data_IF_911380240205
#
_entry.id   IF_911380240205
#
_cell.length_a   1.000
_cell.length_b   1.000
_cell.length_c   1.000
_cell.angle_alpha   90.00
_cell.angle_beta   90.00
_cell.angle_gamma   90.00
#
_symmetry.space_group_name_H-M   'P 1'
#
loop_
_entity.id
_entity.type
_entity.pdbx_description
1 polymer ?
#
# COMPACT_ATOMS: atom_id res chain seq x y z
N UNK A 1 -79.66 -45.36 -35.39
CA UNK A 1 -78.64 -44.74 -35.71
C UNK A 1 -78.94 -43.22 -36.31
N UNK A 2 -78.00 -41.96 -35.76
CA UNK A 2 -77.93 -40.90 -35.96
C UNK A 2 -78.83 -40.16 -36.48
N UNK A 3 -79.00 -38.90 -36.21
CA UNK A 3 -77.95 -37.84 -35.64
C UNK A 3 -78.70 -36.03 -35.76
N UNK A 4 -78.18 -35.59 -35.24
CA UNK A 4 -78.14 -34.03 -35.46
C UNK A 4 -79.67 -32.99 -36.17
N UNK A 5 -79.70 -31.83 -35.79
CA UNK A 5 -79.03 -30.77 -35.04
C UNK A 5 -79.91 -30.06 -34.37
N UNK A 6 -79.50 -29.44 -33.71
CA UNK A 6 -80.05 -28.00 -33.18
C UNK A 6 -79.99 -26.57 -34.05
N UNK A 7 -80.56 -25.86 -34.44
CA UNK A 7 -80.36 -24.65 -35.06
C UNK A 7 -80.23 -24.13 -34.07
N UNK A 8 -78.60 -23.34 -33.51
CA UNK A 8 -78.64 -22.54 -32.57
C UNK A 8 -78.57 -21.03 -33.20
N UNK A 9 -79.69 -19.68 -32.60
CA UNK A 9 -79.23 -18.49 -32.72
C UNK A 9 -77.82 -18.13 -33.14
N UNK A 10 -77.59 -17.25 -33.86
CA UNK A 10 -76.66 -16.36 -33.71
C UNK A 10 -77.14 -14.88 -33.15
N UNK A 11 -77.01 -14.45 -31.59
CA UNK A 11 -77.23 -13.48 -31.17
C UNK A 11 -75.85 -12.89 -31.09
N UNK A 12 -75.41 -11.70 -31.74
CA UNK A 12 -74.29 -10.63 -31.83
C UNK A 12 -74.39 -10.17 -30.34
N UNK A 13 -73.77 -9.90 -29.41
CA UNK A 13 -73.19 -9.17 -28.35
C UNK A 13 -71.97 -7.99 -28.67
N UNK A 14 -72.63 -7.50 -29.50
CA UNK A 14 -71.52 -5.90 -29.89
C UNK A 14 -71.10 -5.00 -27.63
N UNK A 15 -69.75 -5.50 -28.20
CA UNK A 15 -69.11 -4.51 -26.70
C UNK A 15 -68.94 -3.43 -27.16
N UNK A 16 -69.48 -2.41 -26.37
CA UNK A 16 -68.69 -0.98 -27.10
C UNK A 16 -68.05 -0.71 -26.00
N UNK A 17 -66.55 -0.36 -26.20
CA UNK A 17 -65.74 -0.42 -25.17
C UNK A 17 -65.02 1.00 -25.62
N UNK A 18 -65.63 1.89 -24.96
CA UNK A 18 -65.17 3.66 -24.87
C UNK A 18 -65.71 4.39 -23.53
N UNK A 19 -64.70 4.18 -22.34
CA UNK A 19 -64.73 4.98 -21.28
C UNK A 19 -63.57 4.43 -20.03
N UNK A 20 -62.40 4.65 -21.34
CA UNK A 20 -60.99 3.88 -20.42
C UNK A 20 -60.43 5.21 -19.89
N UNK A 21 -59.72 6.56 -20.79
CA UNK A 21 -58.93 7.30 -20.64
C UNK A 21 -58.43 8.17 -19.22
N UNK A 22 -59.95 8.57 -18.61
CA UNK A 22 -60.29 9.63 -17.62
C UNK A 22 -60.10 8.48 -16.20
N UNK A 23 -60.95 7.47 -16.30
CA UNK A 23 -60.92 6.53 -15.00
C UNK A 23 -59.26 5.83 -15.02
N UNK A 24 -58.44 5.73 -16.05
CA UNK A 24 -57.41 5.24 -15.74
C UNK A 24 -56.53 6.60 -15.13
N UNK A 25 -56.73 7.58 -15.63
CA UNK A 25 -55.73 8.68 -14.46
C UNK A 25 -56.26 8.96 -13.29
N UNK A 26 -57.24 9.07 -12.76
CA UNK A 26 -57.84 8.88 -11.65
C UNK A 26 -57.04 7.90 -11.02
N UNK A 27 -57.26 6.08 -11.67
CA UNK A 27 -56.04 5.26 -10.89
C UNK A 27 -55.15 6.08 -10.80
N UNK A 28 -54.43 6.16 -11.68
CA UNK A 28 -52.91 6.28 -11.61
C UNK A 28 -52.73 7.66 -10.50
N UNK A 29 -53.51 8.53 -10.02
CA UNK A 29 -53.63 9.94 -9.26
C UNK A 29 -53.44 9.29 -7.89
N UNK A 30 -54.63 8.16 -7.69
CA UNK A 30 -54.91 7.68 -6.13
C UNK A 30 -54.01 6.16 -5.83
N UNK A 31 -52.62 6.21 -6.58
CA UNK A 31 -51.87 4.82 -6.52
C UNK A 31 -50.88 5.46 -5.50
N UNK A 32 -50.92 5.53 -4.74
CA UNK A 32 -49.87 5.86 -3.65
C UNK A 32 -48.29 5.33 -3.70
N UNK A 33 -48.75 3.90 -4.31
CA UNK A 33 -47.69 3.02 -4.34
C UNK A 33 -46.50 3.51 -6.19
N UNK A 34 -47.43 4.19 -6.62
CA UNK A 34 -46.49 4.92 -8.22
C UNK A 34 -45.77 6.34 -7.65
N UNK A 35 -46.20 6.75 -6.84
CA UNK A 35 -44.79 8.20 -5.82
C UNK A 35 -44.13 7.47 -5.32
N UNK A 36 -44.36 6.18 -4.34
CA UNK A 36 -43.13 5.79 -3.26
C UNK A 36 -41.98 5.46 -4.45
N UNK A 37 -42.30 4.72 -5.92
CA UNK A 37 -41.94 3.69 -7.21
C UNK A 37 -40.50 5.07 -7.28
N UNK A 38 -41.43 6.32 -8.16
CA UNK A 38 -40.15 7.12 -8.38
C UNK A 38 -39.64 7.92 -7.37
N UNK A 39 -39.76 8.03 -6.28
CA UNK A 39 -38.82 8.59 -5.36
C UNK A 39 -37.52 7.45 -5.41
N UNK A 40 -37.94 6.82 -5.08
CA UNK A 40 -36.80 5.64 -5.21
C UNK A 40 -36.25 5.44 -6.31
N UNK A 41 -36.87 5.34 -7.17
CA UNK A 41 -35.84 5.27 -8.82
C UNK A 41 -35.20 6.77 -8.87
N UNK A 42 -35.37 7.67 -8.56
CA UNK A 42 -34.77 9.44 -7.63
C UNK A 42 -33.38 9.06 -7.11
N UNK A 43 -33.41 8.33 -6.00
CA UNK A 43 -32.45 8.06 -4.90
C UNK A 43 -31.58 6.66 -5.11
N UNK A 44 -32.36 6.02 -5.77
CA UNK A 44 -31.53 4.74 -5.80
C UNK A 44 -29.79 4.74 -6.88
N UNK A 45 -29.92 6.11 -7.69
CA UNK A 45 -28.48 6.29 -8.35
C UNK A 45 -27.39 6.57 -7.51
N UNK A 46 -27.89 7.54 -6.40
CA UNK A 46 -26.91 7.93 -5.10
C UNK A 46 -26.63 7.04 -4.24
N UNK A 47 -27.72 6.01 -4.11
CA UNK A 47 -27.44 5.09 -2.68
C UNK A 47 -26.45 4.06 -3.71
N UNK A 48 -26.72 3.62 -4.94
CA UNK A 48 -25.64 2.83 -5.76
C UNK A 48 -24.09 3.65 -5.98
N UNK A 49 -23.98 4.91 -6.43
CA UNK A 49 -22.74 5.09 -5.97
C UNK A 49 -21.94 5.34 -5.03
N UNK A 50 -22.68 5.86 -4.30
CA UNK A 50 -22.16 5.39 -2.45
C UNK A 50 -21.48 4.03 -2.39
N UNK A 51 -22.72 3.35 -2.19
CA UNK A 51 -22.34 1.68 -2.11
C UNK A 51 -20.87 1.32 -2.79
N UNK A 52 -21.00 1.53 -4.24
CA UNK A 52 -19.65 1.10 -5.22
C UNK A 52 -18.54 1.75 -4.77
N UNK A 53 -18.72 3.21 -3.90
CA UNK A 53 -18.08 4.26 -3.91
C UNK A 53 -16.66 3.51 -2.39
N UNK A 54 -17.99 2.98 -1.61
CA UNK A 54 -17.34 2.88 -0.25
C UNK A 54 -16.69 1.25 -0.60
N UNK A 55 -17.41 0.07 -1.01
CA UNK A 55 -17.31 -0.87 -1.65
C UNK A 55 -15.28 -0.51 -1.80
N UNK A 56 -15.48 0.05 -2.66
CA UNK A 56 -13.67 0.13 -3.22
C UNK A 56 -12.84 0.63 -2.17
N UNK A 57 -13.29 2.11 -1.11
CA UNK A 57 -12.89 2.39 -0.47
C UNK A 57 -12.41 1.52 0.46
N UNK A 58 -13.39 0.46 1.15
CA UNK A 58 -12.42 -0.62 2.00
C UNK A 58 -11.78 -1.55 1.40
N UNK A 59 -11.48 -2.11 -0.43
CA UNK A 59 -10.88 -2.58 -0.83
C UNK A 59 -9.19 -1.59 -0.50
N UNK A 60 -9.25 -0.28 -1.40
CA UNK A 60 -8.12 0.01 -1.50
C UNK A 60 -7.65 0.05 0.23
N UNK A 61 -8.03 0.28 1.00
CA UNK A 61 -7.59 0.52 2.63
C UNK A 61 -7.31 -0.77 2.83
N UNK A 62 -7.67 -1.76 2.70
CA UNK A 62 -7.01 -3.38 2.85
C UNK A 62 -6.06 -3.68 2.02
N UNK A 63 -5.68 -2.80 1.08
CA UNK A 63 -4.75 -2.87 -0.02
C UNK A 63 -3.27 -2.27 0.87
N UNK A 64 -3.68 -1.11 1.23
CA UNK A 64 -2.78 -0.49 2.16
C UNK A 64 -2.30 -0.92 3.59
N UNK A 65 -3.30 -1.72 4.15
CA UNK A 65 -3.07 -2.16 5.51
C UNK A 65 -2.38 -3.01 4.98
N UNK A 66 -2.22 -4.16 3.49
CA UNK A 66 -1.56 -5.23 3.93
C UNK A 66 0.07 -4.79 3.06
N UNK A 67 0.07 -4.07 2.59
CA UNK A 67 1.43 -3.11 1.80
C UNK A 67 2.21 -2.57 3.53
N UNK A 68 1.73 -2.23 4.40
CA UNK A 68 2.18 -2.42 5.77
C UNK A 68 2.61 -3.38 6.21
N UNK A 69 1.67 -4.46 6.26
CA UNK A 69 2.37 -6.04 6.67
C UNK A 69 3.41 -5.78 5.86
N UNK A 70 3.43 -6.33 4.88
CA UNK A 70 4.07 -6.34 3.82
C UNK A 70 5.96 -5.86 4.13
N UNK A 71 5.59 -4.62 4.36
CA UNK A 71 6.59 -3.54 4.47
C UNK A 71 7.65 -3.99 5.99
N UNK A 72 6.82 -4.13 6.77
CA UNK A 72 7.15 -4.84 8.06
C UNK A 72 7.58 -6.00 8.04
N UNK A 73 7.02 -6.99 7.40
CA UNK A 73 7.74 -8.89 7.80
C UNK A 73 9.13 -8.50 6.70
N UNK A 74 9.25 -7.54 5.98
CA UNK A 74 10.43 -7.59 4.57
C UNK A 74 11.97 -7.21 6.32
N UNK A 75 11.15 -6.47 6.84
CA UNK A 75 12.47 -5.93 7.48
C UNK A 75 12.59 -6.50 8.44
N UNK A 76 11.60 -6.95 9.18
CA UNK A 76 11.47 -7.75 9.87
C UNK A 76 12.36 -9.72 10.16
N UNK A 77 11.87 -10.14 8.85
CA UNK A 77 12.69 -11.33 8.48
C UNK A 77 13.86 -11.08 8.10
N UNK A 78 14.66 -9.71 7.39
CA UNK A 78 15.36 -9.76 7.17
C UNK A 78 16.62 -9.70 8.20
N UNK A 79 16.05 -8.39 9.32
CA UNK A 79 16.70 -8.31 10.33
C UNK A 79 17.20 -9.11 11.59
N UNK A 80 15.96 -9.92 11.30
CA UNK A 80 16.43 -11.21 12.41
C UNK A 80 17.16 -12.33 11.96
N UNK A 81 18.29 -12.05 10.67
CA UNK A 81 19.00 -13.01 10.05
C UNK A 81 20.49 -12.50 10.92
N UNK A 82 20.58 -14.03 11.85
CA UNK A 82 21.77 -14.19 13.26
C UNK A 82 22.52 -14.83 12.83
N UNK A 83 22.96 -16.05 11.22
CA UNK A 83 23.94 -16.14 11.41
C UNK A 83 23.91 -16.40 9.87
N UNK A 84 25.29 -17.37 9.38
CA UNK A 84 25.60 -17.54 7.98
C UNK A 84 26.71 -15.89 7.37
N UNK A 85 27.06 -15.90 7.85
CA UNK A 85 28.32 -14.73 7.47
C UNK A 85 29.58 -15.97 6.77
N UNK A 86 30.56 -15.03 6.53
CA UNK A 86 31.69 -15.30 5.49
C UNK A 86 32.90 -16.07 6.42
N UNK A 87 32.65 -15.47 7.83
CA UNK A 87 33.76 -15.94 8.78
C UNK A 87 32.73 -15.84 10.15
N UNK A 88 33.56 -16.97 11.01
CA UNK A 88 32.47 -17.42 12.16
C UNK A 88 32.36 -16.29 13.27
N UNK A 89 31.15 -15.67 13.67
CA UNK A 89 30.56 -14.58 14.27
C UNK A 89 30.17 -13.46 13.71
N UNK A 90 30.05 -13.65 12.12
CA UNK A 90 29.10 -12.59 11.06
C UNK A 90 28.11 -13.12 10.94
N UNK A 91 26.92 -12.20 10.71
CA UNK A 91 25.57 -12.53 10.33
C UNK A 91 25.56 -12.78 8.61
N UNK A 92 25.33 -13.63 7.33
CA UNK A 92 24.91 -13.45 6.42
C UNK A 92 24.02 -13.73 5.64
N UNK A 93 23.57 -13.47 4.43
CA UNK A 93 22.34 -13.56 3.74
C UNK A 93 22.77 -14.21 2.52
N UNK A 94 22.32 -14.89 1.99
CA UNK A 94 22.72 -15.48 0.38
C UNK A 94 21.28 -14.93 -0.15
N UNK A 95 21.82 -14.76 -1.80
CA UNK A 95 20.85 -14.37 -2.77
C UNK A 95 19.51 -15.47 -2.50
N UNK A 96 19.44 -16.86 -2.62
CA UNK A 96 18.33 -17.52 -2.31
C UNK A 96 17.51 -17.55 -0.97
N UNK A 97 18.09 -17.11 0.45
CA UNK A 97 17.28 -16.49 1.27
C UNK A 97 16.60 -14.99 0.95
N UNK A 98 16.83 -14.42 0.14
CA UNK A 98 16.73 -12.85 -0.10
C UNK A 98 15.10 -13.44 -0.78
N UNK A 99 15.45 -14.31 -1.77
CA UNK A 99 14.42 -14.46 -2.65
C UNK A 99 13.28 -15.03 -2.19
N UNK A 100 13.34 -15.73 -0.91
CA UNK A 100 12.57 -16.27 -0.05
C UNK A 100 12.00 -15.70 0.81
N UNK A 101 12.59 -14.77 1.22
CA UNK A 101 12.13 -13.62 1.91
C UNK A 101 11.09 -12.91 1.38
N UNK A 102 11.44 -12.48 0.16
CA UNK A 102 10.64 -11.65 -1.06
C UNK A 102 9.31 -12.51 -1.17
N UNK A 103 9.41 -14.14 -1.21
CA UNK A 103 8.12 -14.92 -1.67
C UNK A 103 6.99 -14.72 -0.51
N UNK A 104 8.05 -15.06 0.62
CA UNK A 104 7.01 -14.95 1.68
C UNK A 104 6.34 -13.65 2.10
N UNK A 105 6.98 -12.89 1.85
CA UNK A 105 6.54 -11.79 2.00
C UNK A 105 5.43 -11.13 0.47
N UNK A 106 5.06 -11.25 -0.25
CA UNK A 106 4.51 -11.81 -1.53
C UNK A 106 2.82 -12.59 -1.60
N UNK A 107 3.62 -13.53 -0.64
CA UNK A 107 2.09 -14.53 0.05
C UNK A 107 0.98 -13.21 1.13
N UNK A 108 1.83 -12.64 1.17
CA UNK A 108 1.38 -11.69 2.71
C UNK A 108 0.26 -10.80 1.74
N UNK A 109 0.15 -10.09 0.39
CA UNK A 109 -0.56 -9.87 -0.56
C UNK A 109 -2.24 -10.41 -0.47
N UNK A 110 -1.96 -11.91 -0.80
CA UNK A 110 -3.20 -12.60 -1.29
C UNK A 110 -4.51 -12.38 -0.88
N UNK A 111 -5.90 -11.78 -1.02
CA UNK A 111 -5.90 -12.23 -2.84
C UNK A 111 -5.69 -10.89 -3.31
N UNK A 112 -4.51 -10.39 -3.47
CA UNK A 112 -4.02 -8.79 -4.47
C UNK A 112 -3.41 -9.47 -5.39
N UNK A 113 -3.29 -8.76 -6.52
CA UNK A 113 -2.55 -9.56 -7.73
C UNK A 113 -1.07 -8.62 -7.08
N UNK A 114 -0.31 -9.33 -7.01
CA UNK A 114 1.29 -9.05 -7.06
C UNK A 114 2.42 -8.82 -8.23
N UNK A 115 1.45 -8.70 -9.21
CA UNK A 115 2.36 -7.82 -10.81
C UNK A 115 2.58 -6.39 -10.34
N UNK A 116 1.84 -5.73 -9.69
CA UNK A 116 2.55 -4.29 -9.43
C UNK A 116 3.36 -3.48 -8.01
N UNK A 117 3.79 -4.73 -7.40
CA UNK A 117 3.83 -5.53 -5.91
C UNK A 117 6.01 -5.42 -6.10
N UNK A 118 6.51 -3.46 -6.09
CA UNK A 118 7.68 -3.11 -6.04
C UNK A 118 7.72 -3.53 -4.28
N UNK A 119 9.25 -4.18 -4.74
CA UNK A 119 9.99 -3.94 -3.32
C UNK A 119 11.26 -4.20 -3.21
N UNK A 120 11.92 -2.90 -2.38
CA UNK A 120 13.24 -3.08 -2.07
C UNK A 120 13.96 -3.09 -0.48
N UNK A 121 15.00 -3.64 0.05
CA UNK A 121 15.54 -4.58 1.08
C UNK A 121 16.67 -3.34 0.58
N UNK A 122 16.86 -2.86 1.55
CA UNK A 122 18.43 -1.94 2.08
C UNK A 122 18.91 -1.91 3.25
N UNK A 123 20.09 -2.51 3.19
CA UNK A 123 21.02 -2.16 4.65
C UNK A 123 21.38 -1.06 4.59
N UNK A 124 21.54 -0.02 5.62
CA UNK A 124 22.04 0.97 5.98
C UNK A 124 22.81 1.20 7.15
N UNK A 125 23.95 1.63 7.20
CA UNK A 125 24.84 1.65 8.32
C UNK A 125 24.90 3.17 8.79
N UNK A 126 24.40 3.08 10.03
CA UNK A 126 24.48 4.77 10.75
C UNK A 126 25.76 4.87 11.51
N UNK A 127 26.72 5.53 11.44
CA UNK A 127 28.08 5.51 12.02
C UNK A 127 28.22 7.10 12.29
N UNK A 128 29.00 6.70 13.66
CA UNK A 128 29.63 8.75 13.75
C UNK A 128 30.42 9.58 12.71
N UNK A 129 30.45 9.96 11.95
CA UNK A 129 31.07 11.16 11.24
C UNK A 129 31.57 12.63 11.50
N UNK A 130 32.60 12.68 12.03
CA UNK A 130 33.36 14.26 12.53
C UNK A 130 32.97 15.17 11.30
N UNK A 131 33.05 14.52 10.06
CA UNK A 131 32.93 15.66 8.70
C UNK A 131 31.45 15.58 8.64
N UNK A 132 30.48 15.51 9.16
CA UNK A 132 29.14 16.01 9.21
C UNK A 132 29.14 16.99 10.12
N UNK A 133 27.90 17.82 9.54
CA UNK A 133 27.46 18.56 10.54
C UNK A 133 26.73 18.14 12.21
N UNK A 134 25.94 17.13 11.69
CA UNK A 134 25.26 16.74 12.52
C UNK A 134 26.20 15.45 13.52
N UNK A 135 27.42 15.17 13.45
CA UNK A 135 28.37 14.38 13.55
C UNK A 135 27.79 12.75 13.08
N UNK A 136 27.18 12.51 12.47
CA UNK A 136 26.76 11.20 12.33
C UNK A 136 25.98 10.95 10.32
N UNK A 137 26.74 10.11 10.04
CA UNK A 137 26.05 9.80 8.39
C UNK A 137 25.39 8.17 8.20
N UNK A 138 24.60 8.34 7.64
CA UNK A 138 23.93 7.04 7.10
C UNK A 138 24.49 6.61 5.72
N UNK A 139 25.09 5.33 5.33
CA UNK A 139 25.32 4.96 4.38
C UNK A 139 25.29 3.71 3.92
N UNK A 140 24.96 2.96 2.67
CA UNK A 140 23.83 1.82 2.11
C UNK A 140 24.98 1.10 2.31
N UNK A 141 24.95 0.13 2.46
CA UNK A 141 26.27 -1.13 2.67
C UNK A 141 25.80 -1.95 1.25
N UNK A 142 23.82 -2.17 1.55
CA UNK A 142 24.01 -3.01 0.05
C UNK A 142 22.07 -2.75 0.05
N UNK A 143 21.68 -2.54 -1.50
CA UNK A 143 20.57 -2.98 -1.83
C UNK A 143 19.85 -4.11 -2.64
N UNK A 144 19.06 -4.54 -2.67
CA UNK A 144 18.19 -5.57 -3.71
C UNK A 144 16.67 -5.53 -3.93
N UNK A 145 16.75 -5.38 -5.15
CA UNK A 145 14.98 -4.94 -5.84
C UNK A 145 14.66 -5.98 -6.30
N UNK A 146 13.16 -6.12 -5.93
CA UNK A 146 12.26 -7.07 -6.62
C UNK A 146 11.09 -6.55 -7.25
N UNK A 147 10.61 -7.26 -8.67
CA UNK A 147 9.96 -6.50 -9.78
C UNK A 147 10.14 -4.84 -9.97
N UNK A 148 11.38 -4.70 -10.17
CA UNK A 148 12.03 -2.86 -10.51
C UNK A 148 11.10 -2.18 -9.48
N UNK A 149 11.73 -2.47 -8.18
CA UNK A 149 12.20 -1.59 -7.09
C UNK A 149 13.20 -0.40 -7.97
N UNK A 150 12.65 0.92 -6.75
CA UNK A 150 14.37 1.71 -6.99
C UNK A 150 15.47 1.24 -5.72
N UNK A 151 16.41 0.46 -6.23
CA UNK A 151 17.28 0.86 -4.91
C UNK A 151 17.48 1.77 -4.50
N UNK A 152 18.15 2.04 -3.20
CA UNK A 152 19.39 2.84 -2.46
C UNK A 152 20.48 3.26 -3.24
N UNK A 153 21.00 4.12 -3.86
CA UNK A 153 22.24 4.29 -4.21
C UNK A 153 23.19 4.28 -3.23
N UNK A 154 24.30 4.04 -3.21
CA UNK A 154 26.05 4.01 -2.94
C UNK A 154 26.48 5.23 -2.61
N UNK A 155 26.28 6.16 -3.25
CA UNK A 155 26.73 7.40 -3.76
C UNK A 155 25.87 8.63 -3.98
N UNK A 156 25.65 9.75 -3.48
CA UNK A 156 24.95 10.82 -3.46
C UNK A 156 26.21 11.78 -3.83
N UNK A 157 26.21 12.41 -5.00
CA UNK A 157 27.24 13.30 -4.99
C UNK A 157 28.85 12.96 -5.25
N UNK A 158 28.82 11.69 -5.52
CA UNK A 158 29.90 10.98 -5.21
C UNK A 158 30.64 10.56 -3.64
N UNK A 159 29.42 10.60 -2.31
CA UNK A 159 29.97 10.77 -1.12
C UNK A 159 29.04 9.42 -0.85
N UNK A 160 29.91 8.83 0.01
CA UNK A 160 29.39 7.31 0.08
C UNK A 160 27.96 8.04 1.87
N UNK A 161 26.99 8.87 1.31
CA UNK A 161 25.95 9.15 2.37
C UNK A 161 24.97 9.04 1.85
N UNK A 162 23.43 8.97 2.76
CA UNK A 162 22.36 9.44 2.15
C UNK A 162 22.02 10.82 3.18
N UNK A 163 21.02 11.56 2.44
CA UNK A 163 20.65 12.81 2.41
C UNK A 163 19.82 12.54 4.19
N UNK A 164 20.03 13.39 5.06
CA UNK A 164 18.73 13.76 6.63
C UNK A 164 17.80 14.62 5.86
N UNK A 165 16.55 13.76 5.73
CA UNK A 165 15.35 14.77 5.09
C UNK A 165 14.37 13.91 5.96
N UNK A 166 13.26 14.53 6.31
CA UNK A 166 11.76 13.55 6.83
C UNK A 166 10.84 13.99 5.84
N UNK A 167 11.38 13.36 4.34
CA UNK A 167 10.29 13.04 3.04
C UNK A 167 9.33 11.82 3.38
N UNK A 168 8.65 12.54 2.10
CA UNK A 168 7.38 10.74 2.22
C UNK A 168 8.09 9.94 2.21
N UNK A 169 7.26 8.55 2.30
CA UNK A 169 8.01 7.38 2.01
C UNK A 169 8.44 6.90 0.92
N UNK A 170 9.10 5.60 0.99
CA UNK A 170 10.19 5.25 -0.33
C UNK A 170 11.05 6.74 -1.03
N UNK A 171 11.54 7.90 -0.33
CA UNK A 171 12.80 8.21 -1.41
C UNK A 171 13.90 7.28 -0.94
N UNK A 172 14.85 7.22 -2.15
CA UNK A 172 16.00 6.48 -1.93
C UNK A 172 17.38 6.99 -1.39
N UNK A 173 17.10 8.18 -1.75
CA UNK A 173 18.46 9.01 -1.39
C UNK A 173 18.42 9.60 -0.07
N UNK A 174 17.45 9.47 0.46
CA UNK A 174 17.30 10.42 2.25
C UNK A 174 17.13 9.48 3.16
N UNK A 175 17.61 9.68 4.27
CA UNK A 175 17.07 8.91 5.46
C UNK A 175 16.62 10.08 6.99
N UNK A 176 15.27 9.04 7.48
CA UNK A 176 15.12 10.21 8.37
C UNK A 176 15.94 11.07 9.08
N UNK A 177 15.86 12.44 10.12
CA UNK A 177 16.67 13.00 10.41
C UNK A 177 16.84 12.54 11.91
N UNK A 178 15.85 11.55 12.83
CA UNK A 178 15.69 10.63 13.95
C UNK A 178 16.94 10.02 13.88
N UNK A 179 17.67 9.20 12.45
CA UNK A 179 18.85 8.18 12.78
C UNK A 179 20.07 9.03 12.58
N UNK A 180 20.17 10.36 11.41
CA UNK A 180 21.46 10.93 10.99
C UNK A 180 22.07 11.81 12.27
N UNK A 181 20.61 12.55 13.12
CA UNK A 181 20.49 13.89 13.75
C UNK A 181 20.40 13.60 15.02
N UNK A 182 21.22 14.26 16.04
CA UNK A 182 20.97 14.13 17.81
C UNK A 182 19.73 15.05 18.01
N UNK A 183 18.71 14.60 18.70
CA UNK A 183 17.50 15.10 18.92
C UNK A 183 17.40 16.10 20.55
N UNK A 184 17.12 17.32 20.63
CA UNK A 184 17.30 18.22 21.17
C UNK A 184 15.61 17.88 21.57
N UNK A 185 15.95 17.26 23.14
CA UNK A 185 14.57 17.53 23.22
C UNK A 185 14.33 18.76 25.09
N UNK A 186 13.86 20.04 24.84
CA UNK A 186 13.03 20.63 26.36
C UNK A 186 12.34 20.30 26.74
N UNK A 187 12.68 19.90 28.27
CA UNK A 187 11.89 19.90 29.44
C UNK A 187 11.42 21.08 30.54
N UNK A 188 10.38 21.79 30.21
CA UNK A 188 10.05 22.12 31.20
C UNK A 188 9.94 21.56 32.85
N UNK A 189 10.42 22.33 33.43
CA UNK A 189 10.48 21.94 35.02
C UNK A 189 9.62 22.27 35.50
N UNK A 190 9.19 22.45 36.79
CA UNK A 190 8.10 22.55 37.29
C UNK A 190 8.58 24.21 37.98
N UNK A 191 9.59 24.26 38.28
CA UNK A 191 10.29 25.91 38.74
C UNK A 191 9.94 26.40 37.57
N UNK A 192 9.85 26.17 36.47
CA UNK A 192 9.84 27.14 35.50
C UNK A 192 10.66 27.58 34.47
N UNK A 193 12.61 26.70 34.85
CA UNK A 193 13.11 26.32 34.00
C UNK A 193 12.96 25.45 32.93
N UNK A 194 14.04 25.17 31.99
CA UNK A 194 14.29 24.13 30.66
C UNK A 194 15.15 23.71 31.20
N UNK A 195 15.14 22.57 30.85
CA UNK A 195 16.51 21.10 30.86
C UNK A 195 16.30 20.74 29.34
N UNK A 196 17.79 20.84 28.81
CA UNK A 196 17.76 20.53 27.66
C UNK A 196 18.43 18.77 27.40
N UNK A 197 17.59 18.03 27.18
CA UNK A 197 18.03 16.54 26.78
C UNK A 197 18.69 16.52 25.26
N UNK A 198 20.11 16.23 24.97
CA UNK A 198 19.88 15.88 23.38
C UNK A 198 20.61 14.06 23.60
N UNK A 199 19.23 13.49 22.98
CA UNK A 199 19.18 12.37 22.43
C UNK A 199 19.83 11.59 21.31
N UNK A 200 20.85 11.36 20.98
CA UNK A 200 22.14 10.71 20.13
C UNK A 200 21.18 9.83 19.32
N UNK A 201 21.67 9.25 17.97
CA UNK A 201 20.74 8.35 17.01
C UNK A 201 21.70 7.16 17.59
N UNK A 202 20.78 5.49 17.53
CA UNK A 202 21.77 4.76 17.83
C UNK A 202 22.74 4.14 16.60
N UNK A 203 24.06 4.09 16.89
CA UNK A 203 25.19 3.17 16.37
C UNK A 203 24.77 2.33 15.47
N UNK A 204 24.87 2.10 13.98
CA UNK A 204 24.31 0.00 13.72
C UNK A 204 23.94 0.73 12.20
N UNK A 205 23.62 -1.03 11.97
CA UNK A 205 23.04 -0.94 10.78
C UNK A 205 21.33 -1.02 10.98
N UNK A 206 21.18 -0.91 10.10
CA UNK A 206 19.61 -0.72 10.19
C UNK A 206 18.65 -1.25 8.70
N UNK A 207 17.95 -2.20 8.58
CA UNK A 207 17.45 -2.88 7.49
C UNK A 207 16.07 -1.76 6.97
N UNK A 208 16.19 -1.22 5.74
CA UNK A 208 15.11 -0.46 5.23
C UNK A 208 14.54 -1.33 4.52
N UNK A 209 13.49 -1.43 4.16
CA UNK A 209 12.51 -1.74 3.34
C UNK A 209 11.26 -0.98 3.10
N UNK A 210 11.27 -0.94 1.80
CA UNK A 210 10.74 0.00 0.98
C UNK A 210 9.91 -0.56 -0.14
N UNK A 211 8.55 -0.56 0.39
CA UNK A 211 7.63 -1.19 -0.79
C UNK A 211 6.64 -0.50 -1.80
N UNK A 212 6.67 -0.40 -2.62
CA UNK A 212 5.26 0.31 -3.90
C UNK A 212 4.44 -0.57 -4.00
N UNK A 213 3.06 0.12 -4.05
CA UNK A 213 1.79 -0.65 -4.62
C UNK A 213 1.12 0.15 -5.37
N UNK A 214 1.21 -0.19 -6.73
CA UNK A 214 -0.38 0.23 -7.69
C UNK A 214 -1.29 0.02 -7.18
N UNK A 215 -2.37 0.19 -6.51
CA UNK A 215 -3.51 -0.22 -6.45
C UNK A 215 -4.73 0.23 -7.69
N UNK A 216 -5.63 -0.47 -8.34
CA UNK A 216 -6.56 0.10 -9.65
C UNK A 216 -8.03 -0.27 -9.10
N UNK A 217 -8.97 0.10 -8.91
CA UNK A 217 -9.96 -0.05 -8.86
C UNK A 217 -10.72 -0.88 -9.70
N UNK A 218 -11.45 -1.97 -8.92
CA UNK A 218 -12.39 -3.21 -9.81
C UNK A 218 -13.21 -2.25 -11.17
N UNK A 219 -13.72 -1.42 -10.49
CA UNK A 219 -14.61 -0.53 -11.69
C UNK A 219 -13.62 0.07 -12.75
N UNK A 220 -14.31 0.50 -14.02
CA UNK A 220 -13.02 1.24 -14.56
C UNK A 220 -14.50 2.38 -15.32
N UNK A 221 -14.60 3.41 -15.07
CA UNK A 221 -15.59 4.42 -15.48
C UNK A 221 -14.66 4.90 -16.69
N UNK A 222 -14.29 3.91 -18.07
CA UNK A 222 -13.50 4.24 -19.26
C UNK A 222 -14.62 4.11 -20.65
N UNK A 223 -16.01 3.91 -20.01
CA UNK A 223 -17.00 4.72 -20.58
C UNK A 223 -17.65 6.02 -20.47
N UNK A 224 -16.79 6.57 -19.19
CA UNK A 224 -16.94 7.94 -19.08
C UNK A 224 -15.84 8.92 -18.80
N UNK A 225 -15.55 9.34 -19.97
CA UNK A 225 -13.98 10.03 -20.03
C UNK A 225 -13.73 11.04 -18.99
N UNK A 226 -14.78 11.23 -18.78
CA UNK A 226 -14.74 12.33 -17.37
C UNK A 226 -13.77 11.92 -16.28
N UNK A 227 -13.61 10.77 -15.66
CA UNK A 227 -13.15 10.66 -14.56
C UNK A 227 -11.27 9.50 -15.53
N UNK A 228 -10.39 10.14 -15.05
CA UNK A 228 -9.22 9.52 -15.37
C UNK A 228 -9.28 8.28 -14.26
N UNK A 229 -9.17 6.78 -15.42
CA UNK A 229 -8.62 5.72 -14.40
C UNK A 229 -7.34 5.78 -13.37
N UNK A 230 -6.85 6.67 -12.72
CA UNK A 230 -5.33 6.84 -11.41
C UNK A 230 -5.92 5.33 -11.62
N UNK A 231 -4.39 5.11 -11.25
CA UNK A 231 -4.01 3.89 -10.28
C UNK A 231 -3.54 4.82 -9.05
N UNK A 232 -3.82 4.39 -7.94
CA UNK A 232 -3.67 5.00 -6.54
C UNK A 232 -1.96 4.14 -6.29
N UNK A 233 -1.13 5.06 -6.31
CA UNK A 233 0.17 4.51 -5.84
C UNK A 233 -0.10 4.61 -4.13
N UNK A 234 0.24 3.26 -3.26
CA UNK A 234 0.57 3.66 -1.94
C UNK A 234 1.77 2.80 -1.81
N UNK A 235 3.08 3.97 -0.96
CA UNK A 235 4.47 3.53 -0.66
C UNK A 235 4.64 3.62 0.72
N UNK A 236 5.31 2.71 0.79
CA UNK A 236 5.89 2.64 2.71
C UNK A 236 6.90 2.32 3.05
N UNK A 237 7.70 2.77 3.94
CA UNK A 237 8.74 2.14 4.28
C UNK A 237 9.08 1.86 6.00
N UNK A 238 9.36 1.11 5.79
CA UNK A 238 10.02 0.18 7.54
C UNK A 238 11.53 0.08 7.95
N UNK A 239 11.42 0.74 8.84
CA UNK A 239 12.86 0.50 9.55
C UNK A 239 13.23 -0.25 10.61
N UNK A 240 14.11 -1.70 10.07
CA UNK A 240 14.41 -2.64 11.42
C UNK A 240 15.39 -2.84 11.77
N UNK A 241 15.81 -1.90 13.01
CA UNK A 241 16.84 -2.38 13.68
C UNK A 241 18.14 -4.00 13.24
N UNK A 242 18.91 -4.13 13.10
CA UNK A 242 19.85 -5.60 13.01
C UNK A 242 19.49 -6.11 14.36
N UNK A 243 19.37 -7.53 13.98
CA UNK A 243 19.13 -8.09 15.82
C UNK A 243 20.37 -9.09 16.21
N UNK A 244 21.52 -8.90 15.36
CA UNK A 244 22.54 -9.54 15.50
C UNK A 244 23.47 -8.94 16.80
N UNK A 245 24.05 -9.55 17.23
CA UNK A 245 24.96 -8.97 18.49
C UNK A 245 26.69 -8.79 17.92
N UNK A 246 26.42 -9.39 16.77
CA UNK A 246 27.95 -8.99 16.18
C UNK A 246 28.41 -7.16 16.00
N UNK A 247 29.84 -6.93 16.06
CA UNK A 247 30.69 -5.93 16.13
C UNK A 247 31.56 -6.09 15.31
N UNK A 248 31.34 -5.14 14.32
CA UNK A 248 29.75 -4.07 14.24
C UNK A 248 28.90 -4.98 13.72
N UNK A 249 27.55 -4.56 13.89
CA UNK A 249 26.49 -5.22 13.61
C UNK A 249 25.98 -4.95 12.28
N UNK A 250 25.95 -5.98 11.56
CA UNK A 250 26.01 -6.20 10.15
C UNK A 250 25.52 -7.29 9.69
N UNK A 251 24.69 -7.60 8.62
CA UNK A 251 24.21 -8.58 7.38
C UNK A 251 25.18 -8.34 6.49
N UNK A 252 26.11 -9.16 6.16
CA UNK A 252 26.78 -9.78 4.96
C UNK A 252 25.52 -10.12 4.06
N UNK A 253 25.52 -9.85 2.87
CA UNK A 253 24.97 -9.96 1.86
C UNK A 253 25.80 -10.18 -0.06
N UNK A 254 25.58 -12.09 0.35
CA UNK A 254 26.72 -12.56 -0.64
C UNK A 254 25.47 -12.31 -1.94
N UNK A 255 26.01 -11.45 -3.24
CA UNK A 255 25.61 -10.90 -4.19
C UNK A 255 25.34 -11.83 -5.51
N UNK A 256 24.16 -12.19 -6.32
CA UNK A 256 24.29 -12.59 -7.47
C UNK A 256 23.27 -11.50 -8.40
N UNK A 257 22.48 -10.70 -7.67
CA UNK A 257 21.85 -9.11 -8.26
C UNK A 257 21.71 -8.42 -6.60
N UNK A 258 21.28 -7.00 -7.64
CA UNK A 258 21.49 -5.95 -6.53
C UNK A 258 22.78 -4.76 -6.57
N UNK A 259 22.39 -4.09 -5.64
CA UNK A 259 23.71 -3.21 -5.22
C UNK A 259 24.48 -3.44 -4.51
N UNK A 260 26.00 -3.99 -4.51
CA UNK A 260 26.94 -3.64 -2.99
C UNK A 260 27.70 -2.38 -3.08
N UNK A 261 27.75 -1.56 -1.78
CA UNK A 261 28.48 -0.36 -1.48
C UNK A 261 29.76 -0.71 -0.87
N UNK A 262 29.94 -1.94 -0.50
CA UNK A 262 31.27 -2.37 0.09
C UNK A 262 31.84 -3.39 -0.22
N UNK A 263 32.10 -3.82 -1.58
CA UNK A 263 32.62 -3.93 -2.69
C UNK A 263 33.84 -2.97 -3.23
N UNK A 264 34.74 -2.58 -2.52
CA UNK A 264 36.13 -2.25 -3.26
C UNK A 264 36.05 -2.83 -4.66
N UNK A 265 35.85 -1.86 -5.61
CA UNK A 265 36.34 -2.33 -7.31
C UNK A 265 37.69 -3.23 -7.64
#
# INVERSE_FOLDING_TARGET
MNADRDAREFRSASVDAKSGSRAAIRRLRADETGVAAVEFALILPFMLALYVGLAELALGLRASQKVDLVTHTLSDLTARQTTGGANSGQAGMSEAAIQSIFSAATALMAPLPTANLKMTISEVAIAADSTQASGYKASVNWSVTKNSGTPRPCKLGGVARLDAADVAPVAPNSMPTSYTESKTVAIANADGSTTSLAVAPTIGAVIVSDVIYSYRPGFNFASYHWLASAALEIARTSYAPVRNSYSPNHIQYYMTSGANCLSTP
#
